data_IF_573143464853
#
_entry.id   IF_573143464853
#
_cell.length_a   1.000
_cell.length_b   1.000
_cell.length_c   1.000
_cell.angle_alpha   90.00
_cell.angle_beta   90.00
_cell.angle_gamma   90.00
#
_symmetry.space_group_name_H-M   'P 1'
#
loop_
_entity.id
_entity.type
_entity.pdbx_description
1 polymer ?
#
# COMPACT_ATOMS: atom_id res chain seq x y z
N UNK A 1 -13.88 -6.46 -0.18
CA UNK A 1 -15.31 -5.94 -1.24
C UNK A 1 -15.07 -6.94 -1.97
N UNK A 2 -14.03 -7.38 -3.07
CA UNK A 2 -14.37 -8.31 -3.59
C UNK A 2 -15.24 -10.03 -2.98
N UNK A 3 -14.43 -10.02 -1.60
CA UNK A 3 -15.07 -11.62 -1.28
C UNK A 3 -16.57 -11.23 -0.44
N UNK A 4 -16.58 -9.99 0.22
CA UNK A 4 -18.02 -9.66 0.55
C UNK A 4 -19.30 -9.56 -0.63
N UNK A 5 -18.98 -9.37 -2.37
CA UNK A 5 -20.36 -9.57 -2.99
C UNK A 5 -20.43 -10.98 -3.54
N UNK A 6 -21.97 -10.88 -3.48
CA UNK A 6 -22.70 -12.13 -4.21
C UNK A 6 -22.08 -12.90 -5.20
N UNK A 7 -21.33 -12.27 -6.19
CA UNK A 7 -20.65 -13.02 -7.05
C UNK A 7 -19.48 -13.10 -7.06
N UNK A 8 -18.92 -13.13 -5.93
CA UNK A 8 -17.55 -13.67 -5.55
C UNK A 8 -17.43 -15.40 -5.80
N UNK A 9 -17.76 -15.83 -5.86
CA UNK A 9 -17.48 -17.39 -5.95
C UNK A 9 -17.79 -17.67 -7.19
N UNK A 10 -18.49 -17.19 -7.84
CA UNK A 10 -18.62 -16.94 -9.39
C UNK A 10 -17.53 -16.65 -9.87
N UNK A 11 -16.75 -15.50 -9.75
CA UNK A 11 -15.12 -15.19 -10.27
C UNK A 11 -14.00 -16.16 -9.92
N UNK A 12 -14.15 -16.66 -8.89
CA UNK A 12 -12.70 -17.40 -8.21
C UNK A 12 -13.44 -18.83 -9.34
N UNK A 13 -14.22 -19.08 -9.33
CA UNK A 13 -14.37 -20.51 -10.35
C UNK A 13 -13.84 -19.79 -11.61
N UNK A 14 -14.59 -18.85 -12.22
CA UNK A 14 -13.76 -18.56 -13.27
C UNK A 14 -12.67 -18.04 -13.77
N UNK A 15 -11.60 -17.42 -12.38
CA UNK A 15 -10.28 -17.49 -12.49
C UNK A 15 -9.54 -18.59 -12.46
N UNK A 16 -10.50 -19.98 -11.79
CA UNK A 16 -9.58 -21.43 -11.78
C UNK A 16 -9.57 -21.55 -13.08
N UNK A 17 -11.06 -21.56 -13.85
CA UNK A 17 -11.16 -22.21 -15.53
C UNK A 17 -10.32 -21.86 -15.92
N UNK A 18 -9.49 -19.93 -16.57
CA UNK A 18 -8.76 -19.40 -17.18
C UNK A 18 -7.50 -19.84 -16.27
N UNK A 19 -7.40 -20.25 -15.61
CA UNK A 19 -5.81 -20.21 -14.84
C UNK A 19 -5.34 -18.83 -14.57
N UNK A 20 -6.13 -17.98 -14.46
CA UNK A 20 -5.68 -16.36 -14.00
C UNK A 20 -6.03 -16.15 -13.00
N UNK A 21 -5.27 -14.50 -12.57
CA UNK A 21 -4.91 -14.15 -11.21
C UNK A 21 -6.75 -13.20 -10.97
N UNK A 22 -7.71 -13.36 -10.56
CA UNK A 22 -8.71 -12.70 -9.73
C UNK A 22 -8.61 -11.28 -10.29
N UNK A 23 -7.48 -10.60 -10.05
CA UNK A 23 -7.55 -9.28 -10.74
C UNK A 23 -7.00 -9.11 -11.79
N UNK A 24 -6.34 -9.87 -12.60
CA UNK A 24 -6.39 -9.74 -14.49
C UNK A 24 -7.86 -9.82 -14.80
N UNK A 25 -8.56 -11.08 -14.50
CA UNK A 25 -9.78 -11.24 -14.95
C UNK A 25 -10.37 -9.86 -14.59
N UNK A 26 -10.84 -9.48 -13.65
CA UNK A 26 -11.68 -7.94 -13.32
C UNK A 26 -11.21 -7.10 -14.01
N UNK A 27 -10.07 -7.00 -14.17
CA UNK A 27 -9.47 -5.60 -15.18
C UNK A 27 -9.94 -5.89 -16.94
N UNK A 28 -10.06 -7.74 -17.14
CA UNK A 28 -10.44 -7.96 -18.78
C UNK A 28 -11.80 -8.19 -18.49
N UNK A 29 -12.40 -7.83 -17.84
CA UNK A 29 -13.89 -7.68 -17.61
C UNK A 29 -14.49 -6.24 -17.91
N UNK A 30 -13.39 -5.41 -17.27
CA UNK A 30 -13.69 -3.97 -17.34
C UNK A 30 -13.09 -3.33 -19.00
N UNK A 31 -12.38 -3.89 -19.19
CA UNK A 31 -12.12 -3.80 -20.62
C UNK A 31 -13.22 -4.24 -21.83
N UNK A 32 -14.03 -5.18 -22.10
CA UNK A 32 -14.29 -6.17 -22.31
C UNK A 32 -15.83 -4.88 -22.48
N UNK A 33 -15.71 -4.70 -21.24
CA UNK A 33 -16.77 -3.63 -20.88
C UNK A 33 -16.96 -2.33 -21.54
N UNK A 34 -15.83 -1.87 -21.69
CA UNK A 34 -15.36 -0.71 -22.39
C UNK A 34 -15.55 -0.73 -23.56
N UNK A 35 -15.37 -2.02 -25.03
CA UNK A 35 -15.66 -1.85 -25.66
C UNK A 35 -16.85 -1.84 -26.34
N UNK A 36 -17.74 -3.04 -25.47
CA UNK A 36 -19.46 -3.20 -25.61
C UNK A 36 -20.27 -1.77 -25.60
N UNK A 37 -19.83 -0.99 -24.69
CA UNK A 37 -20.20 0.05 -24.60
C UNK A 37 -20.22 1.32 -25.45
N UNK A 38 -18.99 1.29 -26.09
CA UNK A 38 -18.09 2.06 -27.23
C UNK A 38 -17.96 3.50 -26.05
N UNK A 39 -17.48 3.38 -24.96
CA UNK A 39 -17.18 4.54 -24.08
C UNK A 39 -15.39 5.26 -24.01
N UNK A 40 -15.28 6.17 -24.53
CA UNK A 40 -13.93 6.87 -24.46
C UNK A 40 -12.56 6.60 -23.76
N UNK A 41 -13.25 6.51 -22.23
CA UNK A 41 -12.33 5.90 -21.06
C UNK A 41 -12.62 5.20 -19.88
N UNK A 42 -12.23 4.31 -19.24
CA UNK A 42 -12.73 3.51 -18.41
C UNK A 42 -12.90 3.83 -17.54
N UNK A 43 -12.44 5.18 -16.97
CA UNK A 43 -13.39 5.72 -15.62
C UNK A 43 -14.94 6.28 -16.23
N UNK A 44 -15.17 6.42 -17.42
CA UNK A 44 -16.92 6.89 -17.89
C UNK A 44 -17.38 5.54 -17.21
N UNK A 45 -17.21 4.52 -16.93
CA UNK A 45 -17.86 3.49 -16.55
C UNK A 45 -18.29 3.73 -14.91
N UNK A 46 -17.50 4.31 -14.21
CA UNK A 46 -18.47 4.77 -12.83
C UNK A 46 -18.33 6.06 -12.47
N UNK A 47 -18.98 6.70 -13.75
CA UNK A 47 -19.25 8.33 -13.51
C UNK A 47 -20.73 8.31 -12.41
N UNK A 48 -21.64 7.18 -13.09
CA UNK A 48 -22.97 7.75 -11.46
C UNK A 48 -22.45 6.86 -10.04
N UNK A 49 -21.46 6.50 -10.37
CA UNK A 49 -20.66 5.73 -9.21
C UNK A 49 -19.71 6.94 -7.71
N UNK A 50 -20.49 6.63 -6.82
CA UNK A 50 -19.48 7.64 -5.76
C UNK A 50 -19.51 6.84 -5.07
N UNK A 51 -18.25 6.71 -4.26
CA UNK A 51 -17.25 5.71 -3.35
C UNK A 51 -17.00 6.37 -2.27
N UNK A 52 -16.87 6.45 -1.34
CA UNK A 52 -16.63 7.53 0.36
C UNK A 52 -15.58 5.88 1.29
N UNK A 53 -14.53 6.16 0.79
CA UNK A 53 -13.63 4.97 1.19
C UNK A 53 -13.40 4.59 2.64
N UNK A 54 -14.22 4.63 3.61
CA UNK A 54 -13.92 4.86 5.14
C UNK A 54 -14.82 3.40 5.72
N UNK A 55 -14.39 2.83 4.60
CA UNK A 55 -15.16 1.39 4.77
C UNK A 55 -14.43 0.90 6.03
N UNK A 56 -14.97 0.26 7.05
CA UNK A 56 -14.55 -0.42 8.29
C UNK A 56 -12.98 -0.81 8.09
N UNK A 57 -12.55 -0.44 8.34
CA UNK A 57 -11.07 -0.64 8.94
C UNK A 57 -9.89 -0.66 7.36
N UNK A 58 -9.27 0.50 7.08
CA UNK A 58 -8.15 0.20 6.16
C UNK A 58 -7.45 -0.73 5.64
N UNK A 59 -7.54 -1.52 5.14
CA UNK A 59 -7.34 -2.92 4.18
C UNK A 59 -5.97 -2.26 3.44
N UNK A 60 -5.74 -1.54 2.78
CA UNK A 60 -5.14 -0.92 1.84
C UNK A 60 -3.41 0.18 2.30
N UNK A 61 -3.53 0.15 3.19
CA UNK A 61 -2.45 1.22 3.65
C UNK A 61 -1.69 1.05 5.23
N UNK A 62 -2.48 0.00 6.17
CA UNK A 62 -2.31 0.27 7.20
C UNK A 62 -0.93 -0.98 8.14
N UNK A 63 -0.63 -1.58 6.74
CA UNK A 63 0.14 -3.37 6.50
C UNK A 63 1.08 -2.79 6.40
N UNK A 64 1.12 -2.37 5.03
CA UNK A 64 2.17 -2.42 3.82
C UNK A 64 2.94 -1.16 3.17
N UNK A 65 2.20 0.10 3.42
CA UNK A 65 2.13 1.40 3.47
C UNK A 65 3.14 1.93 4.63
N UNK A 66 2.59 1.79 5.57
CA UNK A 66 3.09 2.40 7.22
C UNK A 66 4.20 1.83 7.84
N UNK A 67 4.07 0.61 7.57
CA UNK A 67 5.71 -0.61 8.29
C UNK A 67 6.85 0.23 8.16
N UNK A 68 7.29 0.79 6.70
CA UNK A 68 7.83 1.57 6.51
C UNK A 68 8.41 2.91 6.87
N UNK A 69 7.17 3.87 6.96
CA UNK A 69 7.00 5.04 7.41
C UNK A 69 7.13 4.74 8.49
N UNK A 70 6.73 4.36 9.21
CA UNK A 70 6.39 4.57 10.85
C UNK A 70 8.35 4.28 11.51
N UNK A 71 8.95 3.65 10.44
CA UNK A 71 10.68 3.61 11.10
C UNK A 71 11.56 4.69 10.74
N UNK A 72 10.72 5.20 9.19
CA UNK A 72 12.02 5.98 8.25
C UNK A 72 11.66 7.43 9.00
N UNK A 73 10.16 8.21 8.82
CA UNK A 73 10.08 9.60 9.39
C UNK A 73 9.39 9.72 10.83
N UNK A 74 10.50 10.30 11.42
CA UNK A 74 9.59 10.99 12.67
C UNK A 74 8.40 11.83 12.89
N UNK A 75 7.57 11.50 11.90
CA UNK A 75 6.09 11.68 11.75
C UNK A 75 5.57 10.62 12.80
N UNK A 76 5.06 11.06 14.15
CA UNK A 76 4.60 10.48 14.98
C UNK A 76 2.79 11.15 14.56
N UNK A 77 2.19 10.13 13.99
CA UNK A 77 1.20 9.90 14.12
C UNK A 77 0.71 9.32 15.85
N UNK A 78 0.90 10.45 16.30
CA UNK A 78 0.19 10.08 17.70
C UNK A 78 -1.18 9.18 17.89
N UNK A 79 -1.46 8.31 17.68
CA UNK A 79 -2.24 7.60 17.97
C UNK A 79 -3.18 8.23 19.24
N UNK A 80 -4.22 8.68 19.14
CA UNK A 80 -5.50 9.03 19.41
C UNK A 80 -5.52 8.31 20.98
N UNK A 81 -5.14 8.79 22.15
CA UNK A 81 -5.71 8.30 23.56
C UNK A 81 -6.02 6.90 23.56
N UNK A 82 -5.36 6.66 24.72
CA UNK A 82 -5.00 5.24 25.22
C UNK A 82 -6.21 4.73 25.92
N UNK A 83 -7.15 5.29 26.36
CA UNK A 83 -8.30 5.18 27.65
C UNK A 83 -9.40 4.56 26.92
N UNK A 84 -10.28 4.40 25.97
CA UNK A 84 -11.03 4.43 25.33
C UNK A 84 -11.31 2.59 24.84
N UNK A 85 -12.56 1.92 25.58
CA UNK A 85 -12.74 0.51 25.03
C UNK A 85 -12.55 0.46 22.99
N UNK A 86 -12.03 -0.11 22.32
CA UNK A 86 -11.65 -0.20 20.84
C UNK A 86 -12.60 -0.81 20.47
N UNK A 87 -13.58 -0.23 20.05
CA UNK A 87 -14.88 -0.37 19.25
C UNK A 87 -14.49 -0.97 17.67
N UNK A 88 -14.29 -1.73 17.34
CA UNK A 88 -14.37 -2.62 15.94
C UNK A 88 -15.17 -1.52 14.72
N UNK A 89 -14.82 0.06 14.40
CA UNK A 89 -14.77 0.66 13.63
C UNK A 89 -13.96 1.39 13.36
N UNK A 90 -12.84 1.02 12.38
CA UNK A 90 -12.14 2.05 11.40
C UNK A 90 -12.43 3.50 10.66
N UNK A 91 -12.42 4.15 10.99
CA UNK A 91 -13.01 5.78 10.05
C UNK A 91 -11.77 6.37 9.61
N UNK A 92 -11.70 6.85 9.28
CA UNK A 92 -10.48 7.89 8.75
C UNK A 92 -9.45 8.09 9.85
N UNK A 93 -8.03 7.58 8.90
CA UNK A 93 -7.37 7.29 10.23
C UNK A 93 -5.84 8.64 9.89
N UNK A 94 -5.71 9.25 8.86
CA UNK A 94 -5.26 9.69 7.95
C UNK A 94 -5.53 11.09 7.58
N UNK A 95 -5.14 12.51 7.66
CA UNK A 95 -6.05 13.96 7.20
C UNK A 95 -6.92 14.70 8.31
N UNK A 96 -8.18 13.34 8.63
CA UNK A 96 -9.23 13.73 9.26
C UNK A 96 -9.18 13.30 10.61
N UNK A 97 -8.49 12.13 10.97
CA UNK A 97 -8.27 11.44 12.25
C UNK A 97 -9.49 10.97 13.12
N UNK A 98 -10.62 10.85 12.06
CA UNK A 98 -12.14 10.35 13.04
C UNK A 98 -12.21 9.22 13.00
N UNK A 99 -12.19 8.34 14.60
CA UNK A 99 -13.18 7.05 13.61
C UNK A 99 -14.16 6.59 13.81
N UNK A 100 -15.13 7.60 13.73
CA UNK A 100 -16.53 7.40 13.89
C UNK A 100 -17.15 8.18 12.05
N UNK A 101 -16.19 8.08 11.56
CA UNK A 101 -16.29 8.40 9.73
C UNK A 101 -16.74 6.90 9.32
N UNK A 102 -18.18 6.85 8.28
CA UNK A 102 -18.24 5.80 8.13
C UNK A 102 -18.17 5.85 6.53
N UNK A 103 -17.86 4.50 5.45
CA UNK A 103 -17.98 4.63 4.28
C UNK A 103 -19.09 4.65 3.91
N UNK A 104 -19.75 5.07 2.38
CA UNK A 104 -20.86 5.39 2.00
C UNK A 104 -20.84 4.57 0.13
N UNK A 105 -21.61 4.03 -0.45
CA UNK A 105 -21.49 3.86 -1.76
C UNK A 105 -22.85 4.43 -2.75
N UNK A 106 -22.64 5.23 -3.53
CA UNK A 106 -23.97 6.08 -4.35
C UNK A 106 -24.03 5.19 -5.83
N UNK A 107 -25.06 5.11 -6.13
CA UNK A 107 -25.29 5.17 -7.28
C UNK A 107 -25.13 3.70 -8.06
N UNK A 108 -25.38 2.27 -6.70
CA UNK A 108 -25.29 1.06 -7.55
C UNK A 108 -26.14 0.81 -8.00
N UNK A 109 -26.23 -0.41 -9.15
CA UNK A 109 -27.41 -0.45 -9.75
C UNK A 109 -28.08 -2.09 -8.94
N UNK A 110 -29.13 -2.64 -9.30
CA UNK A 110 -29.35 -3.99 -8.71
C UNK A 110 -29.01 -5.45 -8.96
N UNK A 111 -27.78 -5.11 -10.28
CA UNK A 111 -27.41 -5.88 -10.72
C UNK A 111 -26.55 -6.87 -9.49
N UNK A 112 -26.39 -8.08 -9.70
CA UNK A 112 -25.20 -8.68 -9.23
C UNK A 112 -24.24 -9.85 -9.85
N UNK A 113 -24.19 -8.99 -10.68
CA UNK A 113 -23.32 -9.61 -12.00
C UNK A 113 -21.80 -9.92 -11.68
N UNK A 114 -20.52 -10.56 -12.66
CA UNK A 114 -19.26 -10.26 -12.25
C UNK A 114 -19.25 -8.49 -12.63
N UNK A 115 -19.58 -8.55 -13.82
CA UNK A 115 -19.21 -7.45 -14.35
C UNK A 115 -19.53 -5.74 -13.26
N UNK A 116 -20.80 -5.64 -12.35
CA UNK A 116 -21.12 -4.97 -11.15
C UNK A 116 -19.83 -5.25 -10.14
N UNK A 117 -19.46 -6.86 -10.13
CA UNK A 117 -18.74 -6.89 -9.25
C UNK A 117 -17.47 -5.79 -9.75
N UNK A 118 -16.94 -5.54 -11.15
CA UNK A 118 -15.99 -5.63 -11.49
C UNK A 118 -16.16 -3.71 -11.52
N UNK A 119 -16.87 -2.90 -11.73
CA UNK A 119 -17.28 -1.34 -11.82
C UNK A 119 -17.13 -1.41 -10.32
N UNK A 120 -17.15 -2.04 -9.28
CA UNK A 120 -17.08 -1.72 -7.93
C UNK A 120 -15.94 -1.65 -7.39
N UNK A 121 -15.02 -3.03 -8.30
CA UNK A 121 -13.68 -3.23 -7.88
C UNK A 121 -12.85 -2.04 -8.31
N UNK A 122 -13.49 -1.21 -9.81
CA UNK A 122 -12.59 -0.31 -9.82
C UNK A 122 -12.77 1.38 -9.59
N UNK A 123 -14.44 1.39 -8.71
CA UNK A 123 -14.34 2.44 -8.02
C UNK A 123 -13.90 2.40 -6.63
N UNK A 124 -13.63 1.41 -6.17
CA UNK A 124 -13.00 1.22 -4.99
C UNK A 124 -11.21 1.33 -5.60
N UNK A 125 -10.44 0.58 -6.46
CA UNK A 125 -9.25 1.35 -6.83
C UNK A 125 -8.98 2.84 -6.89
N UNK A 126 -10.22 3.55 -7.64
CA UNK A 126 -10.34 4.89 -7.49
C UNK A 126 -9.77 5.75 -6.47
N UNK A 127 -10.94 5.26 -5.58
CA UNK A 127 -11.05 5.52 -4.13
C UNK A 127 -9.48 5.40 -3.60
N UNK A 128 -9.31 4.64 -3.74
CA UNK A 128 -7.49 4.28 -2.86
C UNK A 128 -6.66 5.39 -3.39
N UNK A 129 -6.65 5.38 -4.56
CA UNK A 129 -5.87 6.41 -5.59
C UNK A 129 -5.80 7.55 -4.54
N UNK A 130 -7.34 8.44 -4.55
CA UNK A 130 -7.62 9.00 -4.60
C UNK A 130 -6.99 10.19 -3.12
N UNK A 131 -7.62 8.92 -2.22
CA UNK A 131 -7.20 9.09 -0.72
C UNK A 131 -5.05 9.01 -0.46
N UNK A 132 -4.59 8.33 -1.73
CA UNK A 132 -3.24 7.99 -1.81
C UNK A 132 -2.84 9.82 -1.93
N UNK A 133 -3.41 10.30 -3.09
CA UNK A 133 -3.15 11.45 -3.64
C UNK A 133 -3.18 12.70 -2.47
N UNK A 134 -4.63 12.66 -2.19
CA UNK A 134 -4.68 13.58 -0.70
C UNK A 134 -3.64 13.89 0.23
N UNK A 135 -3.21 12.36 0.77
CA UNK A 135 -2.47 12.54 1.51
C UNK A 135 -1.18 13.26 0.77
N UNK A 136 -0.16 12.30 -0.14
CA UNK A 136 0.49 13.21 -1.17
C UNK A 136 0.89 14.64 -0.97
N UNK A 137 -0.77 15.58 -1.17
CA UNK A 137 -0.75 16.41 -1.42
C UNK A 137 -1.01 17.61 0.13
N UNK A 138 -1.17 17.11 1.29
CA UNK A 138 -0.88 17.35 2.56
C UNK A 138 -0.05 17.02 2.56
N UNK A 139 0.84 16.55 2.58
CA UNK A 139 2.54 16.16 2.54
C UNK A 139 2.94 17.32 2.14
N UNK A 140 2.71 17.44 0.83
CA UNK A 140 3.54 18.42 -0.32
C UNK A 140 3.17 19.92 0.65
N UNK A 141 1.98 20.05 0.99
CA UNK A 141 1.39 21.61 1.43
C UNK A 141 2.44 21.47 2.75
N UNK A 142 2.89 20.36 3.39
CA UNK A 142 3.99 21.28 4.90
C UNK A 142 4.87 20.99 4.69
N UNK A 143 5.70 21.07 3.16
CA UNK A 143 6.95 21.59 3.07
C UNK A 143 7.51 20.20 2.55
N UNK A 144 6.72 19.27 2.45
CA UNK A 144 7.66 17.27 1.94
C UNK A 144 7.61 17.73 0.73
N UNK A 145 8.68 17.01 -0.38
CA UNK A 145 8.29 16.95 -1.52
C UNK A 145 8.61 15.46 -2.00
N UNK A 146 7.18 14.99 -1.89
CA UNK A 146 7.37 13.52 -2.71
C UNK A 146 7.53 13.14 -4.00
N UNK A 147 8.33 12.43 -4.31
CA UNK A 147 8.91 12.42 -6.12
C UNK A 147 8.97 10.96 -6.23
N UNK A 148 8.66 10.39 -5.32
CA UNK A 148 8.29 8.79 -5.72
C UNK A 148 7.32 8.06 -4.64
N UNK A 149 6.61 6.86 -4.68
CA UNK A 149 5.79 5.91 -4.22
C UNK A 149 6.54 4.62 -3.66
N UNK A 150 7.07 3.80 -3.00
CA UNK A 150 7.25 2.82 -2.52
C UNK A 150 6.37 1.98 -2.03
N UNK A 151 6.04 0.65 -2.92
CA UNK A 151 5.01 0.24 -2.67
C UNK A 151 5.63 -1.36 -2.09
N UNK A 152 4.96 -1.47 -1.17
CA UNK A 152 5.08 -3.55 -0.71
C UNK A 152 3.85 -3.99 -0.39
N UNK A 153 3.82 -5.13 -0.24
CA UNK A 153 2.93 -6.24 -0.03
C UNK A 153 2.07 -6.52 -0.83
N UNK A 154 1.24 -7.58 -0.26
CA UNK A 154 0.27 -8.31 -1.35
C UNK A 154 -0.06 -7.71 -2.32
N UNK A 155 -0.70 -6.31 -2.33
CA UNK A 155 -1.80 -5.78 -3.30
C UNK A 155 -0.77 -5.53 -4.56
N UNK A 156 0.77 -5.28 -4.07
CA UNK A 156 1.40 -4.92 -5.26
C UNK A 156 1.03 -6.23 -6.37
N UNK A 157 1.03 -7.10 -6.37
CA UNK A 157 0.34 -8.03 -7.43
C UNK A 157 -0.60 -7.84 -8.37
N UNK A 158 -1.51 -6.76 -7.87
CA UNK A 158 -2.27 -6.09 -8.60
C UNK A 158 -1.67 -4.88 -9.69
N UNK A 159 -1.46 -5.11 -11.17
CA UNK A 159 -0.74 -4.28 -11.53
C UNK A 159 -2.08 -2.90 -12.28
N UNK A 160 -3.15 -3.24 -12.05
CA UNK A 160 -3.94 -2.34 -12.40
C UNK A 160 -3.74 -1.66 -11.15
N UNK A 161 -4.31 -1.62 -9.83
CA UNK A 161 -3.96 -0.64 -9.15
C UNK A 161 -3.03 0.20 -8.86
N UNK A 162 -1.55 -0.48 -9.47
CA UNK A 162 -0.82 0.00 -8.97
C UNK A 162 -0.30 1.26 -10.36
N UNK A 163 -0.97 0.96 -11.68
CA UNK A 163 -1.05 1.75 -12.55
C UNK A 163 -1.95 2.96 -12.33
N UNK A 164 -2.99 2.61 -11.68
CA UNK A 164 -4.06 4.03 -11.59
C UNK A 164 -3.58 4.92 -10.21
N UNK A 165 -2.62 4.28 -9.28
CA UNK A 165 -1.88 5.40 -8.52
C UNK A 165 -1.07 6.18 -9.30
N UNK A 166 0.17 5.66 -10.22
CA UNK A 166 0.67 5.87 -10.31
C UNK A 166 0.29 7.13 -11.25
N UNK A 167 -0.72 7.05 -12.30
CA UNK A 167 -1.61 7.73 -12.61
C UNK A 167 -2.49 9.23 -12.23
N UNK A 168 -2.63 8.23 -11.19
CA UNK A 168 -4.03 9.91 -10.41
C UNK A 168 -2.79 10.59 -9.56
N UNK A 169 -1.82 9.88 -8.68
CA UNK A 169 -0.78 10.73 -8.12
C UNK A 169 0.22 11.30 -8.91
N UNK A 170 0.64 11.02 -10.48
CA UNK A 170 0.98 11.96 -10.84
C UNK A 170 2.79 12.02 -9.99
N UNK A 171 3.09 10.44 -9.68
CA UNK A 171 4.35 10.17 -9.42
C UNK A 171 4.45 8.67 -9.68
N UNK A 172 5.73 8.34 -9.95
CA UNK A 172 6.50 7.09 -10.28
C UNK A 172 6.13 6.47 -9.00
N UNK A 173 5.63 4.62 -9.63
CA UNK A 173 5.58 3.46 -8.29
C UNK A 173 6.59 2.84 -8.45
N UNK A 174 7.12 2.59 -7.55
CA UNK A 174 8.42 2.00 -7.51
C UNK A 174 7.87 0.38 -6.94
N UNK A 175 7.95 -0.52 -7.36
CA UNK A 175 8.09 -2.14 -6.93
C UNK A 175 9.03 -3.02 -6.32
N UNK A 176 9.09 -3.91 -5.44
CA UNK A 176 10.41 -4.24 -5.08
C UNK A 176 10.59 -5.92 -5.72
N UNK A 177 11.36 -6.05 -5.95
CA UNK A 177 11.79 -7.57 -7.05
C UNK A 177 10.54 -8.33 -6.03
N UNK A 178 10.69 -8.86 -4.84
CA UNK A 178 10.05 -9.53 -4.17
C UNK A 178 9.28 -8.67 -3.28
N UNK A 179 7.83 -8.93 -3.26
CA UNK A 179 6.35 -8.04 -2.56
C UNK A 179 6.34 -8.34 -1.19
N UNK A 180 7.22 -9.47 -0.71
CA UNK A 180 6.96 -9.91 0.80
C UNK A 180 8.14 -9.82 1.35
N UNK A 181 9.15 -9.58 0.67
CA UNK A 181 10.60 -9.65 1.56
C UNK A 181 10.72 -8.36 2.06
N UNK A 182 10.62 -6.98 1.39
CA UNK A 182 10.49 -5.47 2.03
C UNK A 182 10.61 -5.42 3.61
N UNK A 183 9.49 -6.06 4.27
CA UNK A 183 9.77 -6.18 6.03
C UNK A 183 10.82 -6.86 6.66
N UNK A 184 11.06 -8.03 6.03
CA UNK A 184 12.15 -8.60 6.30
C UNK A 184 13.11 -8.28 6.26
N UNK A 185 13.48 -7.53 5.34
CA UNK A 185 14.52 -6.86 4.44
C UNK A 185 15.19 -5.87 5.51
N UNK A 186 13.91 -4.68 5.72
CA UNK A 186 13.82 -3.91 6.83
C UNK A 186 14.77 -4.38 7.83
N UNK A 187 14.01 -5.66 8.55
CA UNK A 187 14.68 -5.88 10.19
C UNK A 187 15.95 -6.40 10.06
N UNK A 188 16.14 -7.42 9.12
CA UNK A 188 17.66 -7.53 8.71
C UNK A 188 18.73 -6.11 8.66
N UNK A 189 18.29 -5.43 8.15
CA UNK A 189 19.25 -4.40 7.94
C UNK A 189 19.35 -3.31 8.92
N UNK A 190 18.25 -3.49 9.72
CA UNK A 190 18.43 -2.59 11.23
C UNK A 190 19.53 -3.79 12.36
N UNK A 191 18.62 -5.16 12.10
CA UNK A 191 19.89 -5.85 13.09
C UNK A 191 21.21 -5.88 12.34
N UNK A 192 21.41 -5.82 11.41
CA UNK A 192 22.96 -5.49 10.88
C UNK A 192 23.40 -3.95 11.48
N UNK A 193 22.88 -3.20 11.68
CA UNK A 193 23.42 -1.74 11.88
C UNK A 193 23.05 -1.79 13.49
N UNK A 194 22.52 -2.41 14.07
CA UNK A 194 22.75 -2.39 15.56
C UNK A 194 24.07 -3.33 16.20
N UNK A 195 24.21 -4.09 15.28
CA UNK A 195 25.42 -5.43 15.51
C UNK A 195 26.51 -4.66 15.14
N UNK A 196 26.32 -4.14 14.35
CA UNK A 196 28.08 -2.52 13.80
C UNK A 196 27.81 -1.86 14.80
N UNK A 197 26.84 -1.18 15.44
CA UNK A 197 26.76 -0.35 16.73
C UNK A 197 27.62 -0.87 18.09
N UNK A 198 26.98 -2.33 18.35
CA UNK A 198 27.36 -2.97 19.56
C UNK A 198 28.79 -3.04 19.35
N UNK A 199 29.38 -3.01 17.93
CA UNK A 199 30.61 -3.70 17.95
C UNK A 199 31.56 -2.23 18.18
N UNK A 200 30.83 -0.81 17.56
CA UNK A 200 31.64 -0.08 18.21
C UNK A 200 31.36 0.52 19.51
N UNK A 201 31.08 -0.07 20.33
CA UNK A 201 30.71 0.64 21.57
C UNK A 201 31.31 -0.37 22.43
N UNK A 202 31.57 -1.54 22.05
CA UNK A 202 32.75 -3.13 22.50
C UNK A 202 31.51 -3.55 23.71
N UNK A 203 30.88 -3.64 23.53
CA UNK A 203 29.72 -4.10 23.81
C UNK A 203 28.50 -4.29 23.80
N UNK A 204 26.85 -5.61 24.50
CA UNK A 204 25.89 -5.41 23.81
C UNK A 204 25.47 -4.05 23.89
N UNK A 205 24.41 -3.36 23.53
CA UNK A 205 23.10 -2.92 23.90
C UNK A 205 22.07 -3.44 24.91
N UNK A 206 22.90 -3.11 26.13
CA UNK A 206 21.76 -3.59 27.46
C UNK A 206 20.86 -2.74 27.89
N UNK A 207 20.67 -1.62 27.85
CA UNK A 207 19.71 -1.01 28.22
C UNK A 207 19.03 0.48 26.93
N UNK A 208 17.83 0.92 27.68
CA UNK A 208 17.48 1.21 26.42
C UNK A 208 17.96 2.64 26.62
N UNK A 209 18.28 3.07 27.59
CA UNK A 209 18.79 4.67 27.16
C UNK A 209 20.18 4.77 26.42
N UNK A 210 20.81 3.53 26.66
CA UNK A 210 22.13 3.53 25.59
C UNK A 210 21.67 3.51 24.25
N UNK A 211 20.63 2.35 24.03
CA UNK A 211 19.89 2.43 22.66
C UNK A 211 19.20 3.67 22.20
N UNK A 212 18.88 3.99 22.82
CA UNK A 212 17.87 5.55 22.31
C UNK A 212 19.14 6.53 22.06
N UNK A 213 20.02 6.93 22.77
CA UNK A 213 20.92 7.83 22.49
C UNK A 213 22.02 7.46 20.92
N UNK A 214 22.12 5.86 21.17
CA UNK A 214 23.15 5.70 20.15
C UNK A 214 22.26 5.36 18.38
N UNK A 215 20.81 5.13 18.79
CA UNK A 215 19.94 5.55 17.64
C UNK A 215 20.09 6.62 16.98
N UNK A 216 19.82 8.17 17.77
CA UNK A 216 19.89 8.95 17.34
C UNK A 216 21.02 9.83 16.58
N UNK A 217 22.36 9.39 17.40
CA UNK A 217 23.60 9.43 16.87
C UNK A 217 23.68 8.81 15.57
N UNK A 218 23.09 7.56 15.37
CA UNK A 218 23.37 7.24 13.84
C UNK A 218 22.34 7.23 12.93
N UNK A 219 20.99 8.18 13.21
CA UNK A 219 20.00 8.50 12.22
C UNK A 219 20.66 8.59 10.97
N UNK A 220 21.04 9.54 10.76
CA UNK A 220 22.14 9.82 9.18
C UNK A 220 22.67 8.82 8.58
N UNK A 221 23.66 7.65 9.19
CA UNK A 221 24.13 6.55 8.57
C UNK A 221 23.00 5.32 8.25
N UNK A 222 22.18 5.17 9.36
CA UNK A 222 21.09 4.35 9.04
C UNK A 222 20.38 4.86 7.91
N UNK A 223 20.04 6.43 7.87
CA UNK A 223 19.30 6.63 6.32
C UNK A 223 20.40 6.28 5.93
N UNK A 224 21.16 6.68 4.86
CA UNK A 224 22.50 6.39 3.88
C UNK A 224 22.20 5.00 3.87
N UNK A 225 21.91 3.85 4.65
CA UNK A 225 22.43 2.82 4.52
C UNK A 225 20.84 1.97 4.07
N UNK A 226 19.44 2.93 4.71
CA UNK A 226 18.73 1.96 3.86
C UNK A 226 18.13 2.89 2.76
N UNK A 227 19.06 3.80 2.29
CA UNK A 227 18.59 4.12 0.53
C UNK A 227 19.31 3.27 -0.12
N UNK A 228 20.77 3.04 0.18
CA UNK A 228 21.64 2.43 -0.55
C UNK A 228 20.70 1.17 -0.79
N UNK A 229 20.64 0.20 0.18
CA UNK A 229 19.53 -0.76 0.79
C UNK A 229 18.42 -0.78 -0.39
N UNK A 230 17.70 -0.17 0.09
CA UNK A 230 16.49 0.34 -1.20
C UNK A 230 16.86 -0.27 -2.70
N UNK A 231 17.77 1.00 -2.64
CA UNK A 231 18.15 0.48 -4.45
C UNK A 231 18.41 -1.01 -4.45
N UNK A 232 19.57 -1.52 -3.73
CA UNK A 232 19.32 -2.70 -4.14
C UNK A 232 18.73 -4.29 -3.79
N UNK A 233 17.24 -3.78 -3.02
CA UNK A 233 15.83 -4.30 -3.50
C UNK A 233 15.34 -4.39 -4.44
N UNK A 234 15.40 -3.29 -4.96
CA UNK A 234 14.31 -2.69 -6.54
C UNK A 234 15.15 -2.78 -7.72
N UNK A 235 16.38 -3.12 -7.41
CA UNK A 235 17.09 -3.40 -8.81
C UNK A 235 17.49 -4.96 -8.91
N UNK A 236 17.05 -5.13 -10.52
CA UNK A 236 17.58 -7.04 -10.50
C UNK A 236 18.61 -7.71 -9.72
N UNK A 237 18.68 -8.69 -9.03
CA UNK A 237 20.16 -8.98 -8.47
C UNK A 237 21.04 -9.06 -9.66
N UNK A 238 22.58 -8.47 -9.27
CA UNK A 238 23.55 -8.74 -10.57
C UNK A 238 23.70 -10.32 -10.82
N UNK A 239 23.87 -11.00 -11.79
CA UNK A 239 24.28 -11.95 -11.96
C UNK A 239 25.02 -12.49 -12.02
N UNK A 240 25.74 -12.33 -10.13
CA UNK A 240 26.85 -13.34 -9.46
C UNK A 240 26.73 -14.68 -9.56
N UNK A 241 27.56 -15.14 -10.41
CA UNK A 241 28.06 -16.31 -10.90
C UNK A 241 27.57 -17.26 -9.78
N UNK A 242 26.55 -17.79 -10.40
CA UNK A 242 26.06 -19.62 -9.95
C UNK A 242 27.38 -19.96 -9.79
N UNK A 243 27.89 -20.18 -8.50
CA UNK A 243 29.46 -20.86 -8.49
C UNK A 243 28.58 -22.28 -8.41
N UNK A 244 28.88 -23.04 -9.56
CA UNK A 244 28.61 -24.45 -9.74
C UNK A 244 29.33 -25.17 -8.53
N UNK A 245 28.49 -26.31 -7.98
CA UNK A 245 29.21 -27.00 -6.67
C UNK A 245 28.85 -28.31 -6.71
#
# INVERSE_FOLDING_TARGET
MIDTHRAAEKLKQLAKDKGTNIFALLTEILDTTVQEQKVPFMSYLTKDMYLYPDLHGEWALSSSFFCAVRFFLRVSFRCVDERRPISRTAGNRSLLADRDMRGMHIGMQLDKNVSDLALRYYATGEAIALQTRQIIDKMNRNGHKIESIFMSGGLVKNRFLMSLIADICNVPVQLPYSHSASVVVGSAMLGAAAAEEAQRLGGPLDSQEKAEKSSYGMKEKLWGNMVRSVASVFSPPSLGSARTS
#
